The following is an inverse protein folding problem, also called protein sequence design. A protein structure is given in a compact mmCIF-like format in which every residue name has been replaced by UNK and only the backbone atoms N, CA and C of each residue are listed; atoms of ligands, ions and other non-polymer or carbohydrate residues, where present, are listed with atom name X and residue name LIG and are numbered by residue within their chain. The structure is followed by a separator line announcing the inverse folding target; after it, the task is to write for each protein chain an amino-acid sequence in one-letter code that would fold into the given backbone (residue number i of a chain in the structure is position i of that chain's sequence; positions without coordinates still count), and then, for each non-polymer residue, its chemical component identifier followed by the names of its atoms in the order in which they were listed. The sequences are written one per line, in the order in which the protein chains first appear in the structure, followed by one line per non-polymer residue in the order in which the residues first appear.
data_IF_522272007107
#
_entry.id   IF_522272007107
#
_cell.length_a   1.000
_cell.length_b   1.000
_cell.length_c   1.000
_cell.angle_alpha   90.00
_cell.angle_beta   90.00
_cell.angle_gamma   90.00
#
_symmetry.space_group_name_H-M   'P 1'
#
loop_
_entity.id
_entity.type
_entity.pdbx_description
1 polymer ?
#
# COMPACT_ATOMS: atom_id res chain seq x y z
N UNK A 1 -5.53 -5.57 9.61
CA UNK A 1 -6.29 -5.52 7.94
C UNK A 1 -6.75 -7.57 8.02
N UNK A 2 -8.15 -7.66 7.67
CA UNK A 2 -8.30 -8.94 7.72
C UNK A 2 -7.59 -9.78 6.90
N UNK A 3 -7.66 -10.76 6.66
CA UNK A 3 -7.02 -11.63 5.61
C UNK A 3 -7.44 -13.26 6.02
N UNK A 4 -7.30 -13.75 4.69
CA UNK A 4 -7.77 -15.29 4.81
C UNK A 4 -7.02 -16.35 4.96
N UNK A 5 -6.90 -16.91 6.40
CA UNK A 5 -5.55 -18.42 5.74
C UNK A 5 -5.94 -19.43 5.17
N UNK A 6 -5.24 -19.51 4.45
CA UNK A 6 -5.69 -20.83 2.87
C UNK A 6 -5.14 -21.90 3.19
N UNK A 7 -4.41 -22.03 4.72
CA UNK A 7 -4.32 -23.04 5.45
C UNK A 7 -5.12 -23.79 6.28
N UNK A 8 -6.15 -23.07 7.14
CA UNK A 8 -7.10 -23.43 8.40
C UNK A 8 -8.82 -22.92 7.98
N UNK A 9 -8.50 -22.12 6.54
CA UNK A 9 -9.84 -21.53 5.92
C UNK A 9 -10.33 -20.77 7.28
N UNK A 10 -9.68 -20.15 7.88
CA UNK A 10 -10.40 -18.94 8.90
C UNK A 10 -9.77 -17.68 8.55
N UNK A 11 -10.48 -16.76 8.78
CA UNK A 11 -9.98 -15.26 8.88
C UNK A 11 -9.90 -14.66 10.21
N UNK A 12 -8.88 -13.77 9.96
CA UNK A 12 -8.03 -12.97 11.11
C UNK A 12 -7.69 -11.61 10.90
N UNK A 13 -7.69 -11.20 11.91
CA UNK A 13 -7.10 -10.20 11.72
C UNK A 13 -5.00 -9.97 11.38
N UNK A 14 -4.48 -9.86 10.90
CA UNK A 14 -3.02 -9.77 9.88
C UNK A 14 -2.58 -8.68 10.97
N UNK A 15 -1.38 -9.54 12.08
CA UNK A 15 -0.46 -8.79 12.67
C UNK A 15 0.87 -9.00 11.93
N UNK A 16 1.20 -7.99 10.70
CA UNK A 16 2.86 -8.20 10.25
C UNK A 16 4.14 -8.10 11.23
N UNK A 17 5.48 -8.92 10.38
CA UNK A 17 6.00 -9.40 10.86
C UNK A 17 6.96 -9.15 10.62
N UNK A 18 8.37 -8.67 10.83
CA UNK A 18 9.55 -8.32 10.09
C UNK A 18 10.72 -9.35 10.48
N UNK A 19 11.81 -10.17 9.96
CA UNK A 19 12.94 -10.67 10.39
C UNK A 19 13.87 -10.35 9.54
N UNK A 20 15.14 -9.69 10.03
CA UNK A 20 16.18 -9.55 9.26
C UNK A 20 17.18 -11.17 9.07
N UNK A 21 17.26 -11.16 7.43
CA UNK A 21 17.75 -12.44 7.49
C UNK A 21 18.92 -12.22 6.31
N UNK A 22 20.69 -12.89 6.54
CA UNK A 22 21.94 -12.92 6.06
C UNK A 22 21.31 -11.78 4.62
N UNK A 23 22.88 -11.31 4.24
CA UNK A 23 22.40 -10.40 3.13
C UNK A 23 21.67 -9.19 3.09
N UNK A 24 20.88 -8.86 4.07
CA UNK A 24 20.42 -7.51 4.58
C UNK A 24 18.94 -7.36 3.74
N UNK A 25 18.60 -8.86 3.53
CA UNK A 25 17.33 -9.06 3.46
C UNK A 25 15.90 -8.95 4.65
N UNK A 26 15.21 -8.44 4.01
CA UNK A 26 14.14 -8.97 5.34
C UNK A 26 12.63 -9.53 4.56
N UNK A 27 12.66 -10.57 5.72
CA UNK A 27 11.25 -11.08 5.22
C UNK A 27 10.00 -10.70 6.77
N UNK A 28 9.22 -10.17 5.34
CA UNK A 28 8.22 -10.03 5.52
C UNK A 28 6.67 -10.82 5.83
N UNK A 29 6.55 -10.91 7.02
CA UNK A 29 5.70 -12.47 7.25
C UNK A 29 4.37 -12.17 8.07
N UNK A 30 3.74 -13.63 8.41
CA UNK A 30 2.46 -13.20 10.06
C UNK A 30 2.10 -14.62 9.74
N UNK A 31 2.12 -14.70 11.02
CA UNK A 31 1.52 -16.08 11.37
C UNK A 31 -0.16 -15.92 11.74
N UNK A 32 -0.77 -17.23 11.27
CA UNK A 32 -2.07 -17.33 11.53
C UNK A 32 -2.17 -17.66 12.71
N UNK A 33 -3.15 -17.09 13.81
CA UNK A 33 -3.39 -17.69 14.93
C UNK A 33 -4.12 -18.75 15.28
N UNK A 34 -4.33 -18.93 14.40
CA UNK A 34 -5.41 -20.31 14.94
C UNK A 34 -4.66 -21.71 14.65
N UNK A 35 -4.13 -21.70 13.53
CA UNK A 35 -3.17 -22.91 13.01
C UNK A 35 -1.38 -22.56 13.04
N UNK A 36 -1.14 -21.89 13.65
CA UNK A 36 0.36 -21.20 13.57
C UNK A 36 1.21 -21.04 12.39
N UNK A 37 0.04 -21.30 10.98
CA UNK A 37 1.00 -21.26 9.60
C UNK A 37 1.43 -19.95 9.49
N UNK A 38 3.47 -19.97 8.76
CA UNK A 38 3.93 -18.56 8.77
C UNK A 38 3.42 -18.12 6.89
N UNK A 39 2.55 -17.28 7.27
CA UNK A 39 2.89 -16.51 5.80
C UNK A 39 3.51 -15.66 5.19
N UNK A 40 4.26 -15.82 4.18
CA UNK A 40 5.27 -15.05 3.55
C UNK A 40 4.92 -14.54 2.67
N UNK A 41 4.89 -12.63 2.92
CA UNK A 41 4.15 -11.47 1.70
C UNK A 41 5.15 -11.15 1.23
N UNK A 42 7.28 -10.91 1.48
CA UNK A 42 7.53 -10.28 0.67
C UNK A 42 9.09 -10.44 1.39
N UNK A 43 9.79 -10.70 0.41
CA UNK A 43 11.05 -10.50 0.73
C UNK A 43 12.04 -9.42 0.29
N UNK A 44 12.32 -8.48 0.79
CA UNK A 44 13.06 -7.10 0.24
C UNK A 44 14.24 -6.92 0.80
N UNK A 45 14.45 -6.19 0.22
CA UNK A 45 15.93 -5.24 0.07
C UNK A 45 16.21 -3.93 0.37
N UNK A 46 17.25 -3.71 0.75
CA UNK A 46 17.33 -1.82 0.56
C UNK A 46 17.36 -0.77 -0.96
N UNK A 47 17.49 -1.78 -1.75
CA UNK A 47 17.28 -1.28 -3.07
C UNK A 47 15.79 -1.85 -3.39
N UNK A 48 14.84 -2.79 -2.47
CA UNK A 48 13.19 -2.72 -3.36
C UNK A 48 12.54 -1.92 -2.21
N UNK A 49 13.41 -1.62 -1.01
CA UNK A 49 12.66 -0.40 -0.44
C UNK A 49 12.87 0.98 -0.81
N UNK A 50 14.18 1.15 -1.52
CA UNK A 50 14.55 2.41 -2.38
C UNK A 50 13.18 2.79 -3.36
N UNK A 51 13.28 1.71 -4.08
CA UNK A 51 12.58 1.97 -5.12
C UNK A 51 10.52 1.68 -4.92
N UNK A 52 10.08 1.19 -3.69
CA UNK A 52 8.86 1.47 -3.02
C UNK A 52 8.83 2.79 -3.02
N UNK A 53 9.73 3.23 -2.57
CA UNK A 53 9.63 4.92 -1.59
C UNK A 53 9.81 6.14 -2.88
N UNK A 54 10.51 5.83 -3.75
CA UNK A 54 10.06 6.22 -5.13
C UNK A 54 9.07 6.64 -6.00
N UNK A 55 8.32 5.17 -6.09
CA UNK A 55 6.74 4.58 -6.24
C UNK A 55 5.60 5.83 -5.81
N UNK A 56 6.00 5.76 -4.22
CA UNK A 56 5.18 6.43 -3.54
C UNK A 56 5.25 7.62 -3.66
N UNK A 57 6.66 8.27 -4.03
CA UNK A 57 6.17 9.98 -3.89
C UNK A 57 5.85 10.28 -4.90
N UNK A 58 6.02 9.45 -6.49
CA UNK A 58 5.89 9.76 -7.87
C UNK A 58 4.36 9.82 -7.57
N UNK A 59 3.11 8.58 -6.79
CA UNK A 59 1.95 9.10 -6.85
C UNK A 59 1.51 10.21 -5.97
N UNK A 60 2.32 10.04 -4.89
CA UNK A 60 1.48 11.90 -4.26
C UNK A 60 1.56 12.21 -4.87
N UNK A 61 2.71 12.89 -5.94
CA UNK A 61 2.64 14.30 -6.75
C UNK A 61 1.63 14.15 -7.75
N UNK A 62 1.61 13.03 -8.47
CA UNK A 62 0.14 12.55 -9.48
C UNK A 62 -0.92 13.28 -8.29
N UNK A 63 -1.59 12.82 -7.18
CA UNK A 63 -2.60 13.06 -6.00
C UNK A 63 -2.65 14.39 -6.08
N UNK A 64 -1.85 15.16 -5.81
CA UNK A 64 -1.83 16.31 -5.75
C UNK A 64 -1.63 17.29 -7.08
N UNK A 65 -1.55 17.13 -8.01
CA UNK A 65 -1.89 17.38 -9.52
C UNK A 65 -3.37 17.28 -9.50
N UNK A 66 -3.76 15.90 -9.51
CA UNK A 66 -5.44 15.86 -9.59
C UNK A 66 -6.43 16.58 -9.11
N UNK A 67 -5.55 16.85 -7.90
CA UNK A 67 -6.88 17.54 -6.96
C UNK A 67 -6.66 19.29 -7.73
N UNK A 68 -5.45 19.68 -7.83
CA UNK A 68 -5.48 20.88 -8.47
C UNK A 68 -6.14 20.88 -9.73
N UNK A 69 -6.39 19.58 -10.67
CA UNK A 69 -7.37 19.58 -11.90
C UNK A 69 -8.46 19.60 -11.65
N UNK A 70 -8.98 18.98 -10.49
CA UNK A 70 -10.51 19.15 -10.48
C UNK A 70 -10.76 20.22 -9.48
N UNK A 71 -10.07 20.97 -8.56
CA UNK A 71 -10.06 22.65 -8.35
C UNK A 71 -10.55 23.40 -9.50
N UNK A 72 -9.75 23.27 -10.60
CA UNK A 72 -9.81 24.48 -11.79
C UNK A 72 -11.06 23.63 -12.51
N UNK A 73 -11.01 22.63 -12.80
CA UNK A 73 -12.38 22.15 -13.45
C UNK A 73 -13.79 22.35 -12.56
N UNK A 74 -13.80 22.60 -11.67
CA UNK A 74 -14.98 23.33 -10.53
C UNK A 74 -15.67 24.70 -10.86
N UNK A 75 -14.22 25.61 -10.85
CA UNK A 75 -13.96 27.18 -11.19
C UNK A 75 -14.34 27.13 -12.38
N UNK A 76 -14.05 26.38 -13.40
CA UNK A 76 -14.16 26.48 -15.11
C UNK A 76 -15.99 26.28 -15.21
N UNK A 77 -16.32 25.06 -14.90
CA UNK A 77 -17.71 24.52 -14.50
C UNK A 77 -18.89 26.19 -14.19
N UNK A 78 -18.54 26.58 -13.20
CA UNK A 78 -19.22 27.44 -12.29
C UNK A 78 -19.20 28.86 -13.27
N UNK A 79 -17.69 29.12 -13.67
CA UNK A 79 -17.95 29.88 -14.62
C UNK A 79 -18.75 30.26 -15.82
N UNK A 80 -18.82 28.72 -16.42
CA UNK A 80 -19.68 28.83 -17.81
C UNK A 80 -21.16 28.57 -17.39
N UNK A 81 -21.97 28.17 -16.17
CA UNK A 81 -22.95 28.19 -15.97
C UNK A 81 -23.60 29.40 -15.14
N UNK A 82 -22.79 30.17 -14.78
CA UNK A 82 -22.85 31.60 -14.21
C UNK A 82 -23.03 32.77 -15.21
N UNK A 83 -22.59 32.35 -16.78
CA UNK A 83 -22.66 33.27 -17.62
C UNK A 83 -23.91 33.38 -18.82
N UNK A 84 -24.63 32.15 -18.28
CA UNK A 84 -26.42 31.80 -18.88
C UNK A 84 -27.41 32.79 -18.07
#
# INVERSE_FOLDING_TARGET
MQVYCSNCNEDYDMQPQVSQLPKRIEKCFYICPHCGHEHVAAYVNDKVRKYQGDIAKCHERININNLAIEDEMKRLRNRVEGAK
#
